data_IF_599685591642
#
_entry.id   IF_599685591642
#
_cell.length_a   1.000
_cell.length_b   1.000
_cell.length_c   1.000
_cell.angle_alpha   90.00
_cell.angle_beta   90.00
_cell.angle_gamma   90.00
#
_symmetry.space_group_name_H-M   'P 1'
#
loop_
_entity.id
_entity.type
_entity.pdbx_description
1 polymer ?
#
# COMPACT_ATOMS: atom_id res chain seq x y z
N UNK A 1 -16.15 19.72 10.88
CA UNK A 1 -15.98 19.86 9.83
C UNK A 1 -16.12 18.34 9.26
N UNK A 2 -16.55 17.40 9.02
CA UNK A 2 -16.59 15.50 8.85
C UNK A 2 -15.61 15.64 7.74
N UNK A 3 -14.13 15.32 8.19
CA UNK A 3 -12.70 14.82 7.80
C UNK A 3 -13.02 13.52 6.58
N UNK A 4 -13.25 13.16 5.43
CA UNK A 4 -13.56 12.16 4.54
C UNK A 4 -12.42 11.61 4.62
N UNK A 5 -11.88 10.29 4.65
CA UNK A 5 -10.36 9.65 4.82
C UNK A 5 -10.76 8.71 3.75
N UNK A 6 -9.52 8.20 2.68
CA UNK A 6 -9.80 7.68 1.73
C UNK A 6 -9.08 6.23 2.11
N UNK A 7 -9.01 5.23 2.10
CA UNK A 7 -8.31 3.96 2.00
C UNK A 7 -8.32 3.58 1.20
N UNK A 8 -7.15 2.38 0.57
CA UNK A 8 -7.35 1.37 -0.78
C UNK A 8 -6.77 0.44 -0.05
N UNK A 9 -8.04 -0.56 -0.67
CA UNK A 9 -8.32 -1.72 -0.33
C UNK A 9 -7.72 -2.98 -1.56
N UNK A 10 -7.49 -4.48 -1.47
CA UNK A 10 -7.17 -5.13 -3.05
C UNK A 10 -8.77 -5.88 -2.75
N UNK A 11 -9.13 -6.01 -4.15
CA UNK A 11 -10.56 -6.87 -3.75
C UNK A 11 -10.21 -8.49 -4.86
N UNK A 12 -9.82 -9.46 -4.35
CA UNK A 12 -9.38 -10.64 -5.21
C UNK A 12 -10.76 -11.31 -5.80
N UNK A 13 -10.99 -11.69 -6.43
CA UNK A 13 -11.37 -12.84 -7.09
C UNK A 13 -12.55 -11.66 -8.71
N UNK A 14 -12.78 -12.89 -9.53
CA UNK A 14 -13.18 -12.40 -10.81
C UNK A 14 -14.79 -11.71 -10.81
N UNK A 15 -15.52 -11.91 -9.58
CA UNK A 15 -16.73 -10.81 -8.92
C UNK A 15 -16.52 -9.73 -8.38
N UNK A 16 -15.49 -9.44 -8.31
CA UNK A 16 -14.81 -7.91 -7.81
C UNK A 16 -15.74 -7.14 -7.12
N UNK A 17 -16.87 -7.15 -7.96
CA UNK A 17 -17.82 -5.80 -7.92
C UNK A 17 -18.98 -6.39 -6.85
N UNK A 18 -19.36 -7.75 -7.21
CA UNK A 18 -20.29 -8.46 -5.95
C UNK A 18 -19.50 -8.43 -4.57
N UNK A 19 -17.95 -8.57 -5.01
CA UNK A 19 -17.49 -8.85 -3.40
C UNK A 19 -17.54 -7.37 -2.62
N UNK A 20 -17.33 -6.33 -3.77
CA UNK A 20 -16.88 -5.25 -3.24
C UNK A 20 -18.08 -4.46 -2.60
N UNK A 21 -19.57 -4.76 -3.42
CA UNK A 21 -21.13 -4.60 -3.14
C UNK A 21 -21.59 -5.43 -1.29
N UNK A 22 -20.97 -6.55 -1.43
CA UNK A 22 -21.17 -7.23 -0.52
C UNK A 22 -20.73 -6.60 1.05
N UNK A 23 -19.54 -6.20 1.30
CA UNK A 23 -18.50 -5.60 2.08
C UNK A 23 -19.35 -4.27 2.48
N UNK A 24 -19.43 -3.39 1.03
CA UNK A 24 -19.68 -2.01 1.34
C UNK A 24 -21.37 -1.30 1.87
N UNK A 25 -21.84 -3.11 1.59
CA UNK A 25 -23.91 -3.01 2.35
C UNK A 25 -23.21 -3.33 3.79
N UNK A 26 -22.93 -4.56 4.14
CA UNK A 26 -22.60 -4.81 5.31
C UNK A 26 -22.24 -3.22 6.73
N UNK A 27 -21.35 -2.39 6.00
CA UNK A 27 -21.07 -1.35 6.60
C UNK A 27 -21.91 -0.22 6.78
N UNK A 28 -23.05 0.12 5.63
CA UNK A 28 -24.23 1.31 5.75
C UNK A 28 -24.58 1.28 7.22
N UNK A 29 -24.67 0.41 8.20
CA UNK A 29 -25.67 0.98 9.41
C UNK A 29 -24.28 1.61 10.39
N UNK A 30 -22.91 1.22 9.72
CA UNK A 30 -22.29 1.88 11.43
C UNK A 30 -21.81 2.92 11.21
N UNK A 31 -21.91 4.43 11.93
CA UNK A 31 -21.63 5.70 11.77
C UNK A 31 -20.05 5.77 11.14
N UNK A 32 -19.23 5.12 12.03
CA UNK A 32 -17.88 4.87 11.34
C UNK A 32 -17.21 3.97 10.26
N UNK A 33 -18.51 3.11 9.32
CA UNK A 33 -17.78 2.38 8.88
C UNK A 33 -17.72 3.03 7.16
N UNK A 34 -17.28 2.44 6.31
CA UNK A 34 -16.94 2.76 4.80
C UNK A 34 -18.11 2.84 4.38
N UNK A 35 -18.60 3.92 3.72
CA UNK A 35 -20.11 3.97 3.12
C UNK A 35 -19.99 4.01 1.56
N UNK A 36 -18.66 3.91 0.74
CA UNK A 36 -18.61 3.87 -0.11
C UNK A 36 -17.16 2.97 -0.88
N UNK A 37 -17.39 1.83 -1.78
CA UNK A 37 -16.33 1.64 -2.01
C UNK A 37 -16.32 1.56 -3.98
N UNK A 38 -15.51 2.42 -4.30
CA UNK A 38 -15.69 2.72 -5.53
C UNK A 38 -13.75 2.47 -6.07
N UNK A 39 -14.29 1.40 -7.31
CA UNK A 39 -13.16 1.04 -8.19
C UNK A 39 -12.12 2.13 -8.94
N UNK A 40 -10.78 1.77 -8.22
CA UNK A 40 -10.19 3.07 -9.24
C UNK A 40 -9.97 3.57 -10.20
N UNK A 41 -10.19 4.43 -10.93
CA UNK A 41 -10.08 4.70 -11.93
C UNK A 41 -9.12 5.73 -12.77
N UNK A 42 -7.93 5.75 -13.98
CA UNK A 42 -7.46 6.78 -13.98
C UNK A 42 -7.53 8.62 -14.00
N UNK A 43 -8.98 8.21 -14.81
CA UNK A 43 -9.60 9.58 -15.24
C UNK A 43 -10.16 10.06 -13.81
N UNK A 44 -10.40 9.65 -12.87
CA UNK A 44 -10.56 10.61 -11.06
C UNK A 44 -9.25 10.96 -11.18
N UNK A 45 -8.67 10.55 -10.92
CA UNK A 45 -7.26 11.47 -10.52
C UNK A 45 -7.63 12.99 -11.38
N UNK A 46 -7.55 13.27 -12.65
CA UNK A 46 -7.82 14.24 -13.48
C UNK A 46 -8.78 14.68 -13.40
N UNK A 47 -9.99 14.49 -13.14
CA UNK A 47 -11.35 15.39 -12.82
C UNK A 47 -11.14 15.56 -11.68
N UNK A 48 -10.81 15.38 -10.28
CA UNK A 48 -10.60 16.04 -8.84
C UNK A 48 -9.79 16.81 -8.73
N UNK A 49 -8.39 16.33 -9.60
CA UNK A 49 -7.61 17.64 -9.06
C UNK A 49 -7.05 17.27 -7.67
N UNK A 50 -7.71 16.65 -7.23
CA UNK A 50 -7.29 16.17 -5.25
C UNK A 50 -5.95 14.97 -5.42
N UNK A 51 -4.96 15.60 -5.30
CA UNK A 51 -3.93 14.77 -4.24
C UNK A 51 -4.67 13.81 -3.38
N UNK A 52 -4.92 12.71 -3.54
CA UNK A 52 -5.79 11.96 -2.69
C UNK A 52 -4.63 11.03 -1.76
N UNK A 53 -4.50 9.83 -1.54
CA UNK A 53 -4.31 8.73 -0.95
C UNK A 53 -4.39 7.78 -2.24
N UNK A 54 -4.61 8.18 -3.18
CA UNK A 54 -4.34 6.88 -4.59
C UNK A 54 -3.14 6.00 -4.62
N UNK A 55 -3.67 4.75 -4.59
CA UNK A 55 -2.51 3.69 -5.09
C UNK A 55 -2.50 4.12 -6.56
N UNK A 56 -1.06 3.90 -6.95
CA UNK A 56 -0.77 3.53 -8.37
C UNK A 56 -2.01 2.02 -8.66
N UNK A 57 -1.69 2.46 -10.49
CA UNK A 57 -2.15 1.27 -10.70
C UNK A 57 -0.87 -0.02 -10.75
N UNK A 58 -1.61 -1.12 -11.09
CA UNK A 58 -0.54 -1.97 -11.07
C UNK A 58 0.57 -1.83 -12.68
N UNK A 59 1.60 -2.26 -12.38
CA UNK A 59 2.52 -2.35 -13.59
C UNK A 59 2.24 -3.22 -14.33
N UNK A 60 2.09 -3.83 -15.56
CA UNK A 60 1.93 -5.14 -16.22
C UNK A 60 2.98 -5.39 -16.77
N UNK A 61 3.23 -6.90 -16.65
CA UNK A 61 4.59 -7.45 -17.72
C UNK A 61 4.48 -6.79 -19.17
N UNK A 62 3.89 -6.71 -19.40
CA UNK A 62 3.59 -6.11 -20.89
C UNK A 62 3.23 -4.32 -21.27
N UNK A 63 3.91 -4.13 -19.58
CA UNK A 63 4.64 -2.50 -19.80
C UNK A 63 3.53 -1.44 -19.48
N UNK A 64 2.49 -2.17 -19.24
CA UNK A 64 0.97 -1.14 -19.51
C UNK A 64 0.82 -0.96 -17.91
N UNK A 65 -0.20 -0.53 -17.35
CA UNK A 65 -0.97 -0.11 -16.30
C UNK A 65 -2.35 -0.48 -16.30
N UNK A 66 -2.72 -0.91 -14.88
CA UNK A 66 -4.01 -1.11 -14.79
C UNK A 66 -4.31 -1.26 -13.36
N UNK A 67 -5.81 -0.99 -12.84
CA UNK A 67 -6.34 -1.15 -11.41
C UNK A 67 -7.10 -2.41 -11.23
N UNK A 68 -6.82 -3.29 -12.33
CA UNK A 68 -7.59 -3.98 -12.40
C UNK A 68 -6.77 -5.72 -13.27
N UNK A 69 -5.84 -6.00 -12.72
CA UNK A 69 -5.55 -7.55 -13.90
C UNK A 69 -5.54 -8.77 -12.84
N UNK A 70 -4.91 -9.27 -14.20
CA UNK A 70 -4.90 -11.09 -13.49
C UNK A 70 -3.56 -11.00 -12.53
N UNK A 71 -3.30 -11.85 -11.74
CA UNK A 71 -2.02 -11.85 -10.85
C UNK A 71 -1.00 -12.27 -11.67
N UNK A 72 -0.80 -13.11 -12.68
CA UNK A 72 0.53 -13.30 -13.55
C UNK A 72 0.29 -12.57 -14.57
N UNK A 73 -0.37 -11.59 -14.85
CA UNK A 73 -0.27 -10.16 -15.87
C UNK A 73 0.44 -9.41 -15.44
N UNK A 74 0.62 -9.17 -13.10
CA UNK A 74 1.28 -7.88 -12.69
C UNK A 74 2.42 -8.16 -12.45
N UNK A 75 3.57 -7.27 -12.37
CA UNK A 75 4.86 -7.11 -12.65
C UNK A 75 5.11 -6.98 -10.85
N UNK A 76 4.92 -7.74 -10.19
CA UNK A 76 4.83 -8.12 -8.78
C UNK A 76 6.49 -7.54 -8.40
N UNK A 77 7.45 -7.74 -9.24
CA UNK A 77 9.00 -7.49 -8.40
C UNK A 77 8.86 -6.01 -8.88
N UNK A 78 8.32 -5.31 -9.56
CA UNK A 78 8.07 -3.44 -9.58
C UNK A 78 7.54 -3.10 -8.52
N UNK A 79 6.92 -3.53 -7.50
CA UNK A 79 6.10 -3.08 -6.76
C UNK A 79 6.21 -3.74 -5.20
N UNK A 80 6.50 -4.76 -4.96
CA UNK A 80 7.51 -5.26 -3.93
C UNK A 80 8.49 -5.99 -3.92
N UNK A 81 9.21 -5.45 -2.66
CA UNK A 81 10.52 -6.06 -2.36
C UNK A 81 11.43 -5.47 -3.67
N UNK A 82 11.20 -4.65 -4.52
CA UNK A 82 12.03 -4.15 -5.54
C UNK A 82 13.48 -3.80 -5.46
N UNK A 83 14.05 -4.11 -5.81
CA UNK A 83 15.66 -3.89 -5.49
C UNK A 83 16.27 -2.56 -5.50
N UNK A 84 15.50 -1.83 -6.23
CA UNK A 84 16.52 -0.15 -5.83
C UNK A 84 15.55 0.07 -4.89
N UNK A 85 13.75 -0.14 -4.77
CA UNK A 85 13.43 0.74 -3.36
C UNK A 85 14.53 0.38 -2.39
N UNK A 86 14.71 -0.79 -1.82
CA UNK A 86 15.66 -1.77 -1.38
C UNK A 86 16.75 -0.83 -0.88
N UNK A 87 17.51 -0.85 -1.80
CA UNK A 87 19.14 0.03 -1.60
C UNK A 87 18.78 1.49 -1.67
N UNK A 88 18.05 2.37 -2.26
CA UNK A 88 17.05 3.40 -1.75
C UNK A 88 16.90 3.75 -0.07
N UNK A 89 16.00 2.70 0.41
CA UNK A 89 15.91 2.26 1.93
C UNK A 89 17.05 2.12 2.49
N UNK A 90 18.01 1.18 2.21
CA UNK A 90 19.14 0.50 2.91
C UNK A 90 20.13 2.24 2.99
N UNK A 91 20.32 3.30 1.71
CA UNK A 91 21.08 4.14 2.32
C UNK A 91 20.60 5.44 2.77
N UNK A 92 19.15 5.43 2.76
CA UNK A 92 18.47 6.12 3.47
C UNK A 92 18.86 6.29 4.80
N UNK A 93 18.91 4.87 5.41
CA UNK A 93 18.92 4.60 6.63
C UNK A 93 20.42 4.70 7.30
N UNK A 94 21.44 4.29 6.50
CA UNK A 94 22.95 4.01 6.80
C UNK A 94 23.17 5.99 6.79
N UNK A 95 22.83 7.21 5.93
CA UNK A 95 23.30 8.22 6.27
C UNK A 95 22.57 8.89 7.58
N UNK A 96 21.46 8.60 8.16
CA UNK A 96 20.51 8.98 8.96
C UNK A 96 20.65 8.48 10.27
N UNK A 97 20.50 7.12 10.38
CA UNK A 97 20.74 6.59 11.34
C UNK A 97 22.19 6.09 11.73
N UNK A 98 23.07 5.83 10.65
CA UNK A 98 24.73 4.93 10.57
C UNK A 98 25.41 6.19 10.56
N UNK A 99 24.88 7.51 10.19
CA UNK A 99 25.61 9.00 9.82
C UNK A 99 26.78 8.73 8.89
N UNK A 100 26.25 8.07 8.18
CA UNK A 100 27.31 7.63 6.90
C UNK A 100 27.73 9.16 5.75
N UNK A 101 28.81 9.13 5.45
CA UNK A 101 29.02 10.46 4.62
C UNK A 101 28.55 10.77 3.81
N UNK A 102 27.91 11.51 2.91
CA UNK A 102 26.93 11.95 1.67
C UNK A 102 27.84 11.52 0.36
N UNK A 103 27.52 11.15 -0.33
CA UNK A 103 28.13 10.84 -2.22
C UNK A 103 27.92 12.13 -2.93
N UNK A 104 26.60 12.50 -3.13
CA UNK A 104 26.57 13.62 -3.58
C UNK A 104 25.61 14.66 -2.89
N UNK A 105 25.23 15.95 -3.68
CA UNK A 105 24.03 17.14 -2.56
C UNK A 105 22.91 16.51 -2.83
N UNK A 106 22.34 15.52 -3.69
CA UNK A 106 21.04 15.12 -2.78
C UNK A 106 20.89 13.98 -2.06
N UNK A 107 21.81 13.51 -1.46
CA UNK A 107 22.12 12.74 -0.24
C UNK A 107 22.66 13.81 0.98
N UNK A 108 23.04 15.14 0.32
CA UNK A 108 23.43 16.00 1.65
C UNK A 108 22.36 16.67 1.91
N UNK A 109 21.00 17.05 0.87
CA UNK A 109 20.03 17.35 1.28
C UNK A 109 19.20 16.02 2.07
N UNK A 110 18.77 15.53 1.35
CA UNK A 110 18.25 14.11 2.39
C UNK A 110 18.68 13.91 3.93
N UNK A 111 19.94 13.62 4.19
CA UNK A 111 20.69 13.40 5.23
C UNK A 111 20.33 14.92 6.33
N UNK A 112 20.61 15.99 5.90
CA UNK A 112 19.89 17.22 6.49
C UNK A 112 18.79 17.48 6.96
N UNK A 113 17.98 17.16 6.03
CA UNK A 113 16.41 17.33 6.31
C UNK A 113 15.68 15.97 6.93
N UNK A 114 16.72 14.80 7.02
CA UNK A 114 15.76 13.80 7.80
C UNK A 114 16.73 13.02 9.36
N UNK A 115 17.73 14.36 9.90
CA UNK A 115 18.34 14.06 10.74
C UNK A 115 17.80 14.27 11.88
N UNK A 116 17.30 15.41 11.71
CA UNK A 116 15.92 16.08 12.61
C UNK A 116 14.50 14.70 13.07
N UNK A 117 14.88 13.70 12.53
CA UNK A 117 13.66 12.61 12.34
C UNK A 117 14.12 11.16 12.42
N UNK A 118 15.79 11.16 12.80
CA UNK A 118 16.17 9.92 13.19
C UNK A 118 15.89 9.08 14.59
N UNK A 119 14.80 9.76 15.56
CA UNK A 119 14.24 9.57 16.75
C UNK A 119 13.05 8.22 15.87
N UNK A 120 12.76 9.10 14.92
CA UNK A 120 11.40 8.37 13.90
C UNK A 120 12.03 7.33 13.22
N UNK A 121 13.23 7.14 12.68
CA UNK A 121 13.93 5.55 12.58
C UNK A 121 13.85 4.33 13.60
N UNK A 122 14.73 5.24 14.42
CA UNK A 122 15.03 4.10 15.53
C UNK A 122 14.35 3.71 15.96
N UNK A 123 13.13 4.23 16.33
CA UNK A 123 11.94 4.12 17.24
C UNK A 123 10.33 3.30 16.65
N UNK A 124 10.67 3.45 15.53
CA UNK A 124 9.64 3.32 14.68
C UNK A 124 9.80 1.68 13.92
N UNK A 125 11.35 1.43 13.47
CA UNK A 125 11.99 0.46 13.20
C UNK A 125 13.50 -0.14 13.89
N UNK A 126 13.53 -0.95 14.50
CA UNK A 126 14.09 -1.72 15.51
C UNK A 126 15.59 -1.78 14.54
N UNK A 127 15.33 -2.39 13.46
CA UNK A 127 17.02 -2.48 12.44
C UNK A 127 16.80 -2.20 11.37
N UNK A 128 17.86 -1.89 10.55
CA UNK A 128 17.78 -1.59 8.83
C UNK A 128 17.43 -2.49 8.26
N UNK A 129 16.84 -3.46 8.32
CA UNK A 129 16.73 -4.87 7.66
C UNK A 129 14.58 -5.03 7.80
N UNK A 130 14.41 -4.31 8.73
CA UNK A 130 13.08 -3.98 8.88
C UNK A 130 12.31 -2.84 8.49
N UNK A 131 13.24 -1.57 9.02
CA UNK A 131 13.02 -0.43 7.45
C UNK A 131 13.18 -1.00 6.09
N UNK A 132 14.08 -1.31 5.74
CA UNK A 132 14.13 -1.74 3.99
C UNK A 132 12.68 -2.26 3.76
N UNK A 133 12.21 -3.54 4.56
CA UNK A 133 11.66 -4.52 4.11
C UNK A 133 10.20 -3.55 4.10
N UNK A 134 9.85 -2.41 5.47
CA UNK A 134 8.96 -2.06 5.33
C UNK A 134 8.50 -1.05 3.89
N UNK A 135 9.76 0.07 3.48
CA UNK A 135 9.79 0.54 2.71
C UNK A 135 9.99 -0.13 0.95
N UNK A 136 9.73 -1.32 0.89
CA UNK A 136 9.98 -1.47 0.04
C UNK A 136 8.71 -2.72 -0.19
N UNK A 137 7.88 -3.27 0.75
CA UNK A 137 6.54 -4.11 0.64
C UNK A 137 5.29 -2.99 -0.07
N UNK A 138 5.20 -4.47 -0.82
CA UNK A 138 3.24 -3.95 -1.42
C UNK A 138 2.79 -4.21 -0.31
N UNK A 139 1.31 -3.08 0.13
CA UNK A 139 0.20 -3.47 1.24
C UNK A 139 -0.62 -2.39 0.86
N UNK A 140 -1.88 -2.81 1.44
CA UNK A 140 -3.20 -2.48 0.86
C UNK A 140 -4.14 -2.38 2.59
N UNK A 141 -4.29 -1.14 2.77
CA UNK A 141 -5.15 -1.02 4.03
C UNK A 141 -6.17 -2.49 4.25
N UNK A 142 -6.80 -2.73 3.09
CA UNK A 142 -7.29 -4.59 3.63
C UNK A 142 -7.44 -5.11 1.92
N UNK A 143 -8.34 -6.08 2.43
CA UNK A 143 -8.08 -7.48 1.47
C UNK A 143 -9.63 -7.76 1.58
N UNK A 144 -10.13 -7.66 0.61
CA UNK A 144 -11.72 -8.75 -0.17
C UNK A 144 -11.85 -10.26 -1.02
N UNK A 145 -12.38 -10.69 -0.36
CA UNK A 145 -12.02 -12.28 -1.04
C UNK A 145 -13.83 -12.64 -0.48
N UNK A 146 -14.64 -13.68 -1.85
CA UNK A 146 -15.75 -13.76 -1.60
C UNK A 146 -16.02 -14.42 -0.02
N UNK A 147 -15.20 -14.61 0.93
CA UNK A 147 -14.98 -15.57 1.87
C UNK A 147 -15.05 -14.51 2.76
N UNK A 148 -14.05 -13.28 3.01
CA UNK A 148 -13.62 -12.40 4.04
C UNK A 148 -13.40 -11.79 3.80
N UNK A 149 -13.56 -10.05 4.59
CA UNK A 149 -12.95 -9.05 4.74
C UNK A 149 -11.94 -8.80 5.14
N UNK A 150 -10.85 -8.53 5.71
CA UNK A 150 -9.50 -8.27 6.46
C UNK A 150 -8.88 -7.16 6.19
N UNK A 151 -8.81 -6.16 7.30
CA UNK A 151 -8.54 -4.69 7.39
C UNK A 151 -7.23 -4.69 8.40
N UNK A 152 -6.05 -3.48 8.21
CA UNK A 152 -5.28 -3.03 9.54
C UNK A 152 -6.08 -2.78 10.25
N UNK A 153 -5.62 -3.10 11.34
CA UNK A 153 -5.90 -3.00 12.88
C UNK A 153 -5.24 -1.51 13.05
N UNK A 154 -5.82 -0.56 13.00
CA UNK A 154 -4.78 0.68 13.17
C UNK A 154 -4.40 1.02 15.02
N UNK A 155 -5.69 0.50 15.55
CA UNK A 155 -5.68 0.38 17.19
C UNK A 155 -4.54 -0.66 17.99
N UNK A 156 -4.87 -1.53 17.23
CA UNK A 156 -4.25 -2.58 18.36
C UNK A 156 -2.90 -3.83 17.77
N UNK A 157 -3.12 -3.45 16.22
CA UNK A 157 -2.01 -4.21 15.65
C UNK A 157 -0.58 -3.29 15.64
N UNK A 158 0.25 -3.49 14.70
CA UNK A 158 1.49 -3.03 14.49
C UNK A 158 1.34 -2.94 12.60
N UNK A 159 0.80 -1.72 12.59
CA UNK A 159 0.71 -1.81 11.24
C UNK A 159 2.08 -1.94 10.58
N UNK A 160 3.32 -1.98 10.93
CA UNK A 160 4.95 -2.19 10.34
C UNK A 160 4.75 -4.07 10.07
N UNK A 161 3.81 -4.86 11.19
CA UNK A 161 3.87 -6.24 10.61
C UNK A 161 2.95 -6.58 9.88
N UNK A 162 1.60 -5.92 9.61
CA UNK A 162 0.82 -5.81 8.29
C UNK A 162 1.51 -5.61 6.91
N UNK A 163 2.61 -4.40 7.11
CA UNK A 163 3.04 -3.36 5.51
C UNK A 163 3.90 -4.95 5.30
N UNK A 164 4.81 -5.60 6.45
CA UNK A 164 6.05 -6.66 5.78
C UNK A 164 5.58 -7.69 5.25
N UNK A 165 4.51 -8.47 6.27
CA UNK A 165 3.79 -9.61 5.67
C UNK A 165 2.65 -9.83 5.06
N UNK A 166 2.01 -8.33 4.83
CA UNK A 166 0.98 -8.34 3.20
C UNK A 166 0.93 -9.52 2.02
N UNK A 167 1.95 -8.96 1.62
CA UNK A 167 2.29 -9.87 0.35
C UNK A 167 2.19 -11.58 0.65
N UNK A 168 3.02 -11.37 1.79
CA UNK A 168 3.33 -13.34 1.90
C UNK A 168 1.69 -13.83 2.42
N UNK A 169 1.21 -12.68 3.35
CA UNK A 169 -0.45 -13.36 4.08
C UNK A 169 -1.32 -13.38 3.00
N UNK A 170 -1.20 -12.55 1.48
CA UNK A 170 -2.64 -12.38 0.82
C UNK A 170 -2.68 -12.89 -0.46
N UNK A 171 -1.00 -12.79 -1.20
CA UNK A 171 -0.79 -12.60 -2.37
C UNK A 171 0.00 -13.77 -2.40
N UNK A 172 0.83 -14.33 -1.70
CA UNK A 172 1.36 -15.34 -2.25
C UNK A 172 0.84 -16.74 -2.01
N UNK A 173 0.98 -17.38 -3.38
CA UNK A 173 0.41 -18.98 -3.31
C UNK A 173 -0.96 -18.74 -4.89
N UNK A 174 -1.25 -17.44 -4.72
CA UNK A 174 -2.22 -16.89 -6.49
C UNK A 174 -1.86 -17.60 -7.44
N UNK A 175 -0.57 -17.73 -7.71
CA UNK A 175 -0.04 -17.82 -9.28
C UNK A 175 -0.78 -19.02 -9.66
N UNK A 176 -1.27 -20.15 -8.82
CA UNK A 176 -2.08 -21.35 -9.79
C UNK A 176 -3.24 -21.18 -9.92
N UNK A 177 -4.02 -20.44 -9.30
CA UNK A 177 -5.59 -20.02 -9.46
C UNK A 177 -5.55 -18.60 -10.10
N UNK A 178 -4.65 -18.03 -10.44
CA UNK A 178 -4.45 -16.39 -11.37
C UNK A 178 -5.79 -15.51 -11.23
N UNK A 179 -6.12 -15.74 -10.01
CA UNK A 179 -7.81 -14.65 -10.20
C UNK A 179 -7.21 -13.21 -10.58
N UNK A 180 -8.55 -12.20 -10.79
CA UNK A 180 -8.37 -10.99 -10.95
C UNK A 180 -8.36 -10.34 -9.41
N UNK A 181 -7.44 -9.15 -9.34
CA UNK A 181 -6.79 -8.30 -8.52
C UNK A 181 -7.39 -7.41 -8.70
N UNK A 182 -8.25 -6.29 -8.50
CA UNK A 182 -8.42 -5.31 -8.39
C UNK A 182 -8.81 -3.91 -7.41
N UNK A 183 -7.91 -3.03 -7.12
CA UNK A 183 -7.87 -2.13 -6.61
C UNK A 183 -9.10 -1.39 -6.77
N UNK A 184 -9.54 -1.27 -5.31
CA UNK A 184 -11.02 -0.67 -4.55
C UNK A 184 -10.52 1.03 -3.57
N UNK A 185 -10.91 1.71 -4.14
CA UNK A 185 -11.05 2.81 -3.06
C UNK A 185 -12.05 3.08 -2.12
N UNK A 186 -11.96 3.03 -0.83
CA UNK A 186 -13.27 3.16 0.32
C UNK A 186 -12.92 4.33 0.86
N UNK A 187 -14.05 5.07 1.15
CA UNK A 187 -14.32 6.04 2.07
C UNK A 187 -15.43 6.20 3.52
N UNK A 188 -14.76 6.98 4.32
CA UNK A 188 -14.98 6.79 5.56
C UNK A 188 -15.21 8.30 6.08
N UNK A 189 -16.05 8.64 6.92
CA UNK A 189 -16.40 9.33 7.80
C UNK A 189 -15.77 9.19 9.26
N UNK A 190 -14.58 10.32 9.54
CA UNK A 190 -13.89 10.51 10.51
C UNK A 190 -14.41 11.74 11.59
#
# INVERSE_FOLDING_TARGET
>A
MTKITYRTILVIGDNHADIARKYSADLEGNENAYYKWERCQQHRLEVTGEEGDFSDPFPLKNGEKSYSARFNDIDWEKIHRNPKQMELSKRAWELVVEDSEPLNEQERYLKARMLQRKSYFTDNFVTKEVYMQYYSSLWYYGVATEEKYEEVDTWNSSILEWCINFFDKFLKGLEETNPLITIYETHSLD
#
